data_IF_569209212349
#
_entry.id   IF_569209212349
#
_cell.length_a   1.000
_cell.length_b   1.000
_cell.length_c   1.000
_cell.angle_alpha   90.00
_cell.angle_beta   90.00
_cell.angle_gamma   90.00
#
_symmetry.space_group_name_H-M   'P 1'
#
loop_
_entity.id
_entity.type
_entity.pdbx_description
1 polymer ?
#
# COMPACT_ATOMS: atom_id res chain seq x y z
N UNK A 1 14.88 10.91 24.20
CA UNK A 1 16.36 11.66 23.49
C UNK A 1 15.20 12.46 23.16
N UNK A 2 15.59 13.77 22.84
CA UNK A 2 14.58 14.50 21.60
C UNK A 2 15.34 14.34 20.48
N UNK A 3 16.42 14.64 20.42
CA UNK A 3 17.61 14.15 19.52
C UNK A 3 17.08 12.87 18.40
N UNK A 4 17.14 11.88 19.15
CA UNK A 4 16.37 10.66 19.10
C UNK A 4 15.20 10.34 18.11
N UNK A 5 14.18 11.11 18.97
CA UNK A 5 12.88 11.41 17.95
C UNK A 5 13.05 12.15 16.80
N UNK A 6 13.19 13.43 17.06
CA UNK A 6 13.21 14.04 15.91
C UNK A 6 13.51 13.21 14.20
N UNK A 7 15.31 12.61 15.05
CA UNK A 7 15.82 11.87 13.33
C UNK A 7 14.95 10.82 13.27
N UNK A 8 14.56 9.99 13.94
CA UNK A 8 13.05 8.85 13.57
C UNK A 8 11.84 9.65 12.68
N UNK A 9 11.29 10.75 13.37
CA UNK A 9 10.49 11.56 12.56
C UNK A 9 10.76 11.64 11.12
N UNK A 10 12.23 12.51 10.90
CA UNK A 10 12.62 12.32 9.78
C UNK A 10 13.16 11.42 8.49
N UNK A 11 13.56 10.23 9.16
CA UNK A 11 13.76 9.13 8.62
C UNK A 11 12.84 8.67 7.77
N UNK A 12 11.83 8.02 8.83
CA UNK A 12 10.34 8.07 8.89
C UNK A 12 9.60 8.48 7.11
N UNK A 13 9.83 9.96 7.77
CA UNK A 13 9.04 10.73 6.84
C UNK A 13 9.97 10.65 4.64
N UNK A 14 10.94 11.00 5.19
CA UNK A 14 11.66 10.55 4.05
C UNK A 14 11.23 8.68 3.74
N UNK A 15 11.82 8.24 4.44
CA UNK A 15 11.00 6.78 4.02
C UNK A 15 9.56 6.59 3.22
N UNK A 16 8.56 7.69 3.60
CA UNK A 16 7.10 7.71 3.07
C UNK A 16 7.43 8.91 1.84
N UNK A 17 8.19 9.15 1.61
CA UNK A 17 8.67 10.38 0.09
C UNK A 17 7.95 11.30 0.83
N UNK A 18 7.74 11.73 2.08
CA UNK A 18 7.01 12.84 2.68
C UNK A 18 7.58 14.06 2.95
N UNK A 19 8.84 13.71 3.42
CA UNK A 19 9.27 14.79 4.50
C UNK A 19 9.61 16.23 3.52
N UNK A 20 10.31 16.59 2.18
CA UNK A 20 10.34 17.44 1.67
C UNK A 20 9.01 18.25 1.35
N UNK A 21 7.80 17.70 1.31
CA UNK A 21 6.52 18.78 1.62
C UNK A 21 6.57 18.99 2.77
N UNK A 22 7.14 18.14 3.73
CA UNK A 22 6.12 18.74 5.45
C UNK A 22 7.15 19.40 6.41
N UNK A 23 8.53 19.34 6.10
CA UNK A 23 9.65 19.54 6.92
C UNK A 23 9.57 20.95 7.46
N UNK A 24 8.83 22.31 6.86
CA UNK A 24 8.67 23.18 7.83
C UNK A 24 7.60 23.47 8.36
N UNK A 25 6.57 22.33 8.17
CA UNK A 25 5.26 22.43 9.00
C UNK A 25 5.09 20.98 9.71
N UNK A 26 5.84 20.66 10.59
CA UNK A 26 6.09 19.17 11.30
C UNK A 26 4.51 19.32 12.74
N UNK A 27 4.86 20.55 12.93
CA UNK A 27 3.99 21.04 14.20
C UNK A 27 2.58 21.92 14.05
N UNK A 28 2.24 21.60 12.63
CA UNK A 28 1.14 22.13 11.97
C UNK A 28 0.01 20.90 12.14
N UNK A 29 -1.83 21.07 12.47
CA UNK A 29 -2.23 19.47 12.37
C UNK A 29 -1.97 19.38 10.62
N UNK A 30 -2.16 17.60 10.79
CA UNK A 30 -1.85 17.05 9.31
C UNK A 30 -3.31 16.79 8.87
N UNK A 31 -5.05 17.22 9.07
CA UNK A 31 -6.12 17.38 8.67
C UNK A 31 -5.62 18.78 7.41
N UNK A 32 -4.79 19.62 7.33
CA UNK A 32 -4.39 20.51 6.23
C UNK A 32 -3.66 19.39 5.16
N UNK A 33 -2.79 18.49 5.16
CA UNK A 33 -2.70 17.82 4.36
C UNK A 33 -3.90 17.21 2.97
N UNK A 34 -2.94 17.00 1.47
CA UNK A 34 -3.87 16.29 1.00
C UNK A 34 -4.15 14.71 1.07
N UNK A 35 -5.13 14.53 0.48
CA UNK A 35 -5.20 12.59 1.07
C UNK A 35 -4.48 11.60 1.12
N UNK A 36 -3.44 12.16 -0.56
CA UNK A 36 -1.96 11.33 -0.91
C UNK A 36 -0.91 11.38 0.88
N UNK A 37 -0.83 12.91 0.82
CA UNK A 37 0.03 12.96 2.18
C UNK A 37 -0.70 12.49 3.19
N UNK A 38 -1.51 12.44 3.59
CA UNK A 38 -2.33 11.85 4.62
C UNK A 38 -1.94 10.24 4.93
N UNK A 39 -2.12 9.73 3.61
CA UNK A 39 -1.80 8.34 3.63
C UNK A 39 -0.25 8.08 3.64
N UNK A 40 0.27 8.96 3.15
CA UNK A 40 1.85 8.65 3.16
C UNK A 40 2.40 9.37 4.64
N UNK A 41 1.89 9.80 5.22
CA UNK A 41 2.03 9.97 6.59
C UNK A 41 1.70 8.95 7.50
N UNK A 42 0.33 8.06 7.42
CA UNK A 42 0.19 6.59 7.59
C UNK A 42 1.58 5.80 7.42
N UNK A 43 1.43 5.56 6.42
CA UNK A 43 2.72 4.99 6.09
C UNK A 43 4.05 5.27 6.56
N UNK A 44 4.08 6.43 6.66
CA UNK A 44 5.46 6.93 8.00
C UNK A 44 5.51 6.49 9.10
N UNK A 45 4.52 6.97 9.83
CA UNK A 45 4.26 6.22 11.50
C UNK A 45 4.25 5.12 11.40
N UNK A 46 4.21 4.01 10.79
CA UNK A 46 3.74 2.57 10.42
C UNK A 46 6.27 2.17 10.27
N UNK A 47 6.76 2.63 9.62
CA UNK A 47 7.95 2.83 9.19
C UNK A 47 8.61 3.09 10.40
N UNK A 48 8.35 4.43 11.20
CA UNK A 48 8.65 4.32 12.58
C UNK A 48 9.56 3.63 13.25
N UNK A 49 8.77 2.40 13.70
CA UNK A 49 8.93 1.05 14.67
C UNK A 49 9.73 0.22 13.49
N UNK A 50 10.27 0.91 12.36
CA UNK A 50 11.31 -0.44 11.36
C UNK A 50 10.30 -1.73 11.46
N UNK A 51 9.30 -2.19 10.91
CA UNK A 51 8.37 -3.70 10.98
C UNK A 51 9.03 -3.55 9.69
N UNK A 52 8.94 -5.60 9.86
CA UNK A 52 9.22 -6.61 8.80
C UNK A 52 8.32 -6.58 8.15
N UNK A 53 6.62 -6.75 8.24
CA UNK A 53 5.47 -6.32 7.70
C UNK A 53 4.90 -5.44 7.55
N UNK A 54 4.60 -4.92 6.83
CA UNK A 54 3.27 -3.78 6.75
C UNK A 54 2.14 -4.22 5.76
N UNK A 55 1.29 -4.08 6.78
CA UNK A 55 -0.31 -4.16 6.62
C UNK A 55 -0.69 -3.11 6.07
N UNK A 56 -1.75 -2.88 4.76
CA UNK A 56 -2.59 -2.12 4.40
C UNK A 56 -3.77 -2.47 4.19
N UNK A 57 -4.52 -1.57 4.34
CA UNK A 57 -5.94 -2.41 4.07
C UNK A 57 -6.85 -0.95 2.90
N UNK A 58 -7.04 -1.39 1.40
CA UNK A 58 -7.47 -0.32 0.84
C UNK A 58 -6.49 1.28 0.67
N UNK A 59 -5.01 1.10 0.78
CA UNK A 59 -4.14 2.11 0.87
C UNK A 59 -4.52 3.39 -0.38
N UNK A 60 -5.30 2.39 -1.22
CA UNK A 60 -5.74 3.93 -2.69
C UNK A 60 -7.73 4.61 -2.82
N UNK A 61 -8.25 3.56 -1.89
CA UNK A 61 -9.39 3.65 -2.65
C UNK A 61 -10.12 5.17 -2.28
N UNK A 62 -9.36 5.93 -1.49
CA UNK A 62 -10.24 7.03 -1.40
C UNK A 62 -9.15 8.46 -2.48
N UNK A 63 -8.10 7.72 -3.17
CA UNK A 63 -7.37 8.60 -3.54
C UNK A 63 -7.67 8.86 -5.61
N UNK A 64 -7.07 9.86 -5.68
CA UNK A 64 -6.93 10.41 -7.01
C UNK A 64 -5.93 9.34 -7.73
N UNK A 65 -5.79 9.47 -9.28
CA UNK A 65 -5.09 8.95 -10.45
C UNK A 65 -3.35 8.97 -9.87
N UNK A 66 -3.20 10.02 -9.68
CA UNK A 66 -2.07 11.16 -9.53
C UNK A 66 -1.32 10.49 -8.17
N UNK A 67 -2.00 10.49 -6.88
CA UNK A 67 -1.39 10.10 -5.58
C UNK A 67 -1.99 8.64 -5.31
N UNK A 68 -2.51 8.30 -5.91
CA UNK A 68 -2.43 6.18 -6.32
C UNK A 68 -0.79 5.65 -7.09
N UNK A 69 -0.45 6.58 -7.94
CA UNK A 69 0.75 6.37 -8.45
C UNK A 69 2.14 6.90 -7.41
N UNK A 70 1.59 7.94 -7.30
CA UNK A 70 2.77 8.09 -5.52
C UNK A 70 3.08 6.96 -4.60
N UNK A 71 1.69 6.78 -4.40
CA UNK A 71 1.27 5.42 -3.60
C UNK A 71 2.56 4.49 -4.24
N UNK A 72 1.81 3.80 -5.54
CA UNK A 72 2.12 2.32 -5.73
C UNK A 72 4.27 3.03 -6.05
N UNK A 73 4.32 3.79 -6.39
CA UNK A 73 6.03 4.09 -6.55
C UNK A 73 6.11 3.83 -5.41
N UNK A 74 6.08 3.99 -4.33
CA UNK A 74 6.38 3.88 -2.46
C UNK A 74 6.68 2.11 -2.41
N UNK A 75 5.50 2.12 -2.71
CA UNK A 75 5.38 0.11 -2.40
C UNK A 75 6.36 -0.70 -3.52
N UNK A 76 6.97 0.31 -4.41
CA UNK A 76 7.73 -0.66 -4.97
C UNK A 76 9.33 -0.21 -4.78
N UNK A 77 9.49 0.88 -3.91
CA UNK A 77 10.31 0.86 -3.20
C UNK A 77 10.77 0.16 -1.86
N UNK A 78 9.77 0.22 -0.86
CA UNK A 78 9.56 -0.13 0.52
C UNK A 78 9.97 -1.86 0.68
N UNK A 79 8.84 -2.35 -0.53
CA UNK A 79 9.31 -4.08 -1.11
C UNK A 79 10.59 -4.47 -0.97
N UNK A 80 11.48 -3.78 -1.02
CA UNK A 80 12.91 -4.45 -1.10
C UNK A 80 13.44 -4.19 0.41
N UNK A 81 12.92 -3.43 1.51
CA UNK A 81 13.52 -3.82 2.69
C UNK A 81 12.61 -4.36 3.45
N UNK A 82 11.40 -4.40 3.15
CA UNK A 82 10.02 -5.33 3.81
C UNK A 82 9.08 -6.05 2.81
N UNK A 83 8.30 -6.53 3.75
CA UNK A 83 6.76 -7.76 3.39
C UNK A 83 5.62 -6.35 3.44
N UNK A 84 5.16 -6.36 2.67
CA UNK A 84 4.02 -5.98 1.79
C UNK A 84 2.86 -6.57 1.99
N UNK A 85 1.82 -6.67 2.64
CA UNK A 85 0.75 -7.39 2.61
C UNK A 85 -0.56 -6.30 2.33
N UNK A 86 -1.42 -6.14 1.20
CA UNK A 86 -2.03 -5.33 0.62
C UNK A 86 -3.36 -5.80 0.72
N UNK A 87 -4.61 -5.50 1.19
CA UNK A 87 -6.00 -5.79 0.59
C UNK A 87 -6.33 -4.67 0.11
N UNK A 88 -6.99 -5.01 -0.87
CA UNK A 88 -7.68 -4.34 -2.00
C UNK A 88 -8.67 -5.27 -2.79
N UNK A 89 -10.24 -4.32 -3.30
CA UNK A 89 -10.99 -4.85 -4.30
C UNK A 89 -10.42 -4.30 -5.70
N UNK A 90 -9.57 -3.55 -6.04
CA UNK A 90 -9.28 -2.84 -6.95
C UNK A 90 -8.39 -3.76 -7.82
N UNK A 91 -8.68 -5.29 -8.69
CA UNK A 91 -8.18 -5.92 -9.10
C UNK A 91 -7.00 -5.30 -10.04
N UNK A 92 -6.78 -3.90 -10.42
CA UNK A 92 -5.70 -3.86 -11.51
C UNK A 92 -4.94 -2.92 -10.46
N UNK A 93 -5.04 -2.60 -9.40
CA UNK A 93 -3.82 -2.16 -8.97
C UNK A 93 -3.34 -3.58 -7.96
N UNK A 94 -4.14 -4.50 -7.56
CA UNK A 94 -3.49 -5.69 -7.65
C UNK A 94 -2.92 -6.78 -8.57
N UNK A 95 -3.02 -6.41 -9.81
CA UNK A 95 -2.28 -6.50 -10.73
C UNK A 95 -0.64 -6.05 -10.93
N UNK A 96 -0.94 -4.85 -11.02
CA UNK A 96 0.11 -4.12 -11.19
C UNK A 96 1.31 -4.07 -9.97
N UNK A 97 0.68 -4.30 -8.62
CA UNK A 97 1.43 -4.10 -7.76
C UNK A 97 2.51 -5.02 -6.52
N UNK A 98 1.31 -6.49 -7.18
CA UNK A 98 1.72 -8.00 -6.16
C UNK A 98 2.31 -8.28 -7.29
N UNK A 99 3.68 -9.31 -5.78
CA UNK A 99 4.49 -10.00 -6.57
C UNK A 99 3.76 -11.70 -6.59
N UNK A 100 2.64 -11.29 -5.75
CA UNK A 100 1.69 -12.80 -5.46
C UNK A 100 0.45 -11.95 -4.92
N UNK A 101 -0.88 -12.87 -5.21
CA UNK A 101 -2.19 -12.46 -5.06
C UNK A 101 -3.03 -13.94 -4.27
N UNK A 102 -3.70 -13.33 -3.30
CA UNK A 102 -4.65 -13.95 -2.75
C UNK A 102 -5.87 -13.70 -3.45
N UNK A 103 -6.85 -14.68 -3.68
CA UNK A 103 -7.90 -14.54 -4.15
C UNK A 103 -9.06 -14.81 -2.86
N UNK A 104 -9.44 -13.94 -2.23
CA UNK A 104 -10.75 -14.19 -0.92
C UNK A 104 -11.75 -13.97 -1.11
N UNK A 105 -13.23 -15.31 -0.75
CA UNK A 105 -14.08 -15.07 -1.17
C UNK A 105 -15.08 -15.44 -0.03
N UNK A 106 -16.21 -14.72 0.72
CA UNK A 106 -16.91 -15.07 2.26
C UNK A 106 -16.04 -15.63 2.91
N UNK A 107 -14.31 -15.13 3.36
CA UNK A 107 -14.04 -15.22 4.11
C UNK A 107 -12.77 -16.90 4.17
N UNK A 108 -12.90 -17.38 3.01
CA UNK A 108 -12.03 -18.72 2.58
C UNK A 108 -11.03 -18.22 1.36
N UNK A 109 -10.17 -18.77 1.47
CA UNK A 109 -9.04 -18.74 0.70
C UNK A 109 -9.22 -19.49 -0.72
N UNK A 110 -9.41 -18.53 -1.79
CA UNK A 110 -9.73 -19.92 -3.05
C UNK A 110 -8.50 -19.93 -3.50
N UNK A 111 -7.74 -18.94 -4.12
CA UNK A 111 -6.68 -19.18 -4.95
C UNK A 111 -5.79 -17.95 -4.32
N UNK A 112 -4.12 -18.90 -4.48
CA UNK A 112 -2.93 -17.71 -4.04
C UNK A 112 -1.82 -18.82 -5.35
N UNK A 113 -1.10 -17.63 -5.60
CA UNK A 113 -0.22 -17.82 -6.36
C UNK A 113 0.91 -16.50 -7.36
N UNK A 114 1.59 -16.90 -8.00
CA UNK A 114 1.80 -15.52 -8.77
C UNK A 114 0.88 -14.46 -9.62
N UNK A 115 0.84 -13.35 -8.93
CA UNK A 115 -0.03 -12.08 -9.61
C UNK A 115 -0.21 -12.51 -10.78
N UNK A 116 1.03 -12.77 -11.99
CA UNK A 116 0.86 -12.78 -13.27
C UNK A 116 -0.07 -14.28 -13.56
N UNK A 117 0.44 -15.08 -12.81
CA UNK A 117 -0.40 -16.48 -13.31
C UNK A 117 -1.74 -16.24 -13.15
N UNK A 118 -2.24 -15.64 -11.89
CA UNK A 118 -3.41 -15.95 -11.17
C UNK A 118 -4.29 -14.77 -11.90
N UNK A 119 -3.89 -13.84 -12.94
CA UNK A 119 -4.49 -12.86 -13.59
C UNK A 119 -4.65 -13.30 -14.98
N UNK A 120 -3.61 -13.84 -15.59
CA UNK A 120 -3.90 -14.71 -16.63
C UNK A 120 -4.38 -15.87 -17.06
N UNK A 121 -4.12 -17.08 -16.43
CA UNK A 121 -4.70 -18.52 -16.30
C UNK A 121 -4.91 -18.79 -14.51
N UNK A 122 -5.69 -18.11 -14.37
CA UNK A 122 -5.96 -18.88 -12.91
C UNK A 122 -6.39 -20.63 -12.67
N UNK A 123 -6.21 -21.33 -11.81
CA UNK A 123 -6.21 -22.31 -11.84
C UNK A 123 -8.10 -22.74 -11.45
N UNK A 124 -9.02 -21.91 -10.62
CA UNK A 124 -10.17 -21.97 -10.55
C UNK A 124 -11.02 -20.94 -10.98
N UNK A 125 -11.96 -21.68 -11.45
CA UNK A 125 -12.90 -21.13 -12.44
C UNK A 125 -13.43 -20.17 -11.65
N UNK A 126 -13.59 -20.07 -10.42
CA UNK A 126 -14.26 -18.71 -9.23
C UNK A 126 -13.36 -17.76 -9.39
N UNK A 127 -11.96 -17.84 -9.67
CA UNK A 127 -10.85 -16.74 -9.89
C UNK A 127 -11.30 -16.17 -11.26
N UNK A 128 -11.33 -16.89 -12.04
CA UNK A 128 -11.28 -16.87 -13.60
C UNK A 128 -12.72 -15.98 -13.66
N UNK A 129 -13.86 -16.41 -12.94
CA UNK A 129 -14.83 -15.84 -13.12
C UNK A 129 -15.35 -13.99 -12.38
N UNK A 130 -14.45 -13.93 -10.99
CA UNK A 130 -14.23 -12.62 -10.61
C UNK A 130 -13.32 -11.78 -11.11
N UNK A 131 -12.21 -12.16 -11.50
CA UNK A 131 -11.65 -11.47 -12.60
C UNK A 131 -11.91 -11.04 -13.94
N UNK A 132 -12.85 -12.02 -14.23
CA UNK A 132 -13.75 -11.48 -16.05
C UNK A 132 -15.49 -10.29 -15.71
N UNK A 133 -15.59 -10.33 -14.68
CA UNK A 133 -16.42 -9.85 -14.37
C UNK A 133 -17.86 -10.88 -14.29
N UNK A 134 -17.71 -11.92 -14.14
CA UNK A 134 -18.39 -12.81 -14.62
C UNK A 134 -19.47 -13.26 -13.07
N UNK A 135 -18.83 -12.46 -11.97
CA UNK A 135 -19.06 -13.04 -10.60
C UNK A 135 -20.27 -12.96 -10.64
N UNK A 136 -21.43 -13.59 -10.50
CA UNK A 136 -22.89 -12.83 -10.00
C UNK A 136 -23.95 -14.71 -9.73
#
# INVERSE_FOLDING_TARGET
NRAVLEEIVERSLRGAGLWEEVKDRLHKSALGLSGGQQQRLCIARALAVKPDVLLMDEPCSALDPIATGIIEELLFSLKKELTIVIVTHNMQQAARVSDRTAFMYLGQLVEYGLTKQLFTNPSKKQTEDYITGRFG
#
